data_IF_381424604950
#
_entry.id   IF_381424604950
#
_cell.length_a   1.000
_cell.length_b   1.000
_cell.length_c   1.000
_cell.angle_alpha   90.00
_cell.angle_beta   90.00
_cell.angle_gamma   90.00
#
_symmetry.space_group_name_H-M   'P 1'
#
loop_
_entity.id
_entity.type
_entity.pdbx_description
1 polymer ?
#
# COMPACT_ATOMS: atom_id res chain seq x y z
N UNK A 1 -13.37 10.92 11.31
CA UNK A 1 -13.98 9.88 12.34
C UNK A 1 -13.23 9.38 13.37
N UNK A 2 -13.93 8.17 14.33
CA UNK A 2 -13.47 7.79 15.57
C UNK A 2 -13.33 6.58 14.80
N UNK A 3 -11.82 5.59 15.02
CA UNK A 3 -12.10 4.16 14.85
C UNK A 3 -12.23 3.46 16.29
N UNK A 4 -13.30 2.59 16.56
CA UNK A 4 -13.68 1.88 17.69
C UNK A 4 -12.82 0.37 17.38
N UNK A 5 -13.67 -0.39 18.18
CA UNK A 5 -12.71 -1.51 18.58
C UNK A 5 -13.73 -2.88 17.40
N UNK A 6 -14.84 -2.59 16.80
CA UNK A 6 -15.48 -2.84 16.04
C UNK A 6 -15.05 -2.77 14.77
N UNK A 7 -14.77 -1.67 14.67
CA UNK A 7 -14.03 -1.08 12.67
C UNK A 7 -12.74 -1.87 12.72
N UNK A 8 -11.94 -2.29 13.82
CA UNK A 8 -10.31 -2.72 13.35
C UNK A 8 -10.56 -3.95 12.36
N UNK A 9 -11.43 -5.03 12.49
CA UNK A 9 -11.41 -6.46 11.63
C UNK A 9 -11.79 -5.68 10.15
N UNK A 10 -12.64 -4.58 9.84
CA UNK A 10 -13.14 -4.46 8.82
C UNK A 10 -12.26 -3.26 8.05
N UNK A 11 -11.32 -2.37 8.51
CA UNK A 11 -10.36 -1.67 8.32
C UNK A 11 -8.86 -2.38 8.13
N UNK A 12 -8.70 -3.40 8.56
CA UNK A 12 -8.02 -4.82 8.73
C UNK A 12 -8.12 -5.40 6.95
N UNK A 13 -9.31 -5.96 7.23
CA UNK A 13 -9.88 -6.39 5.80
C UNK A 13 -9.58 -5.41 4.72
N UNK A 14 -10.08 -4.19 4.49
CA UNK A 14 -9.81 -3.44 3.53
C UNK A 14 -8.59 -2.58 3.30
N UNK A 15 -7.92 -2.60 4.09
CA UNK A 15 -6.33 -2.02 3.67
C UNK A 15 -5.38 -3.30 3.65
N UNK A 16 -5.78 -4.55 3.73
CA UNK A 16 -5.26 -5.97 3.47
C UNK A 16 -5.69 -6.18 1.66
N UNK A 17 -7.43 -5.43 1.47
CA UNK A 17 -7.37 -6.03 -0.25
C UNK A 17 -6.72 -4.92 -1.05
N UNK A 18 -6.62 -3.46 -0.19
CA UNK A 18 -5.55 -2.55 -1.22
C UNK A 18 -4.22 -2.74 -1.28
N UNK A 19 -3.60 -3.65 -0.74
CA UNK A 19 -2.25 -3.92 -0.68
C UNK A 19 -2.18 -4.52 -2.05
N UNK A 20 -2.79 -4.78 -2.67
CA UNK A 20 -2.80 -5.68 -3.88
C UNK A 20 -1.80 -6.87 -3.95
N UNK A 21 -1.66 -7.71 -2.85
CA UNK A 21 -0.15 -8.63 -2.14
C UNK A 21 0.67 -8.37 -2.10
N UNK A 22 1.16 -6.78 -1.87
CA UNK A 22 2.27 -6.23 -1.06
C UNK A 22 1.92 -5.49 0.42
N UNK A 23 2.04 -4.61 0.86
CA UNK A 23 2.27 -4.24 2.08
C UNK A 23 2.44 -4.69 2.83
N UNK A 24 2.27 -6.13 3.07
CA UNK A 24 2.69 -6.77 4.20
C UNK A 24 1.98 -6.92 5.28
N UNK A 25 1.68 -7.90 6.20
CA UNK A 25 0.68 -8.51 7.34
C UNK A 25 0.45 -7.65 7.82
N UNK A 26 -1.13 -7.20 7.68
CA UNK A 26 -1.93 -6.51 8.22
C UNK A 26 -2.31 -6.66 10.37
N UNK A 27 -1.98 -8.41 10.66
CA UNK A 27 -2.23 -8.74 11.91
C UNK A 27 -1.12 -7.86 12.77
N UNK A 28 -0.26 -7.86 12.88
CA UNK A 28 0.38 -7.24 13.87
C UNK A 28 -0.15 -5.85 14.06
N UNK A 29 -0.08 -4.79 13.20
CA UNK A 29 -0.40 -3.54 13.12
C UNK A 29 -2.15 -3.50 13.32
N UNK A 30 -2.99 -4.31 13.11
CA UNK A 30 -4.39 -4.14 13.61
C UNK A 30 -4.00 -4.92 15.33
N UNK A 31 -3.51 -5.13 15.56
CA UNK A 31 -3.06 -5.90 17.33
C UNK A 31 -2.69 -4.43 17.97
N UNK A 32 -1.52 -3.58 17.60
CA UNK A 32 -1.31 -2.49 18.11
C UNK A 32 -2.23 -1.53 17.66
N UNK A 33 -3.06 -1.26 16.77
CA UNK A 33 -4.25 -0.59 16.72
C UNK A 33 -5.70 -0.83 17.59
N UNK A 34 -5.78 -2.39 17.74
CA UNK A 34 -6.74 -2.60 19.72
C UNK A 34 -6.46 -1.90 20.65
N UNK A 35 -5.17 -1.46 20.80
CA UNK A 35 -3.99 -0.71 22.41
C UNK A 35 -4.01 0.36 22.44
N UNK A 36 -4.96 0.64 21.10
CA UNK A 36 -4.49 2.53 20.85
C UNK A 36 -6.04 3.32 20.53
N UNK A 37 -7.28 2.23 20.97
CA UNK A 37 -8.52 2.80 20.55
C UNK A 37 -9.11 3.52 21.55
N UNK A 38 -10.01 4.73 21.52
CA UNK A 38 -10.59 5.17 20.55
C UNK A 38 -9.32 6.14 19.80
N UNK A 39 -9.20 6.16 18.32
CA UNK A 39 -8.46 6.52 17.28
C UNK A 39 -9.31 7.61 16.38
N UNK A 40 -8.33 8.54 16.37
CA UNK A 40 -8.92 9.85 15.38
C UNK A 40 -8.42 9.83 13.84
N UNK A 41 -9.39 9.77 13.22
CA UNK A 41 -9.36 10.26 11.60
C UNK A 41 -10.16 11.33 11.50
N UNK A 42 -9.41 12.49 10.43
CA UNK A 42 -9.76 13.84 10.44
C UNK A 42 -9.45 13.74 9.18
N UNK A 43 -11.13 14.10 8.20
CA UNK A 43 -11.35 14.50 6.77
C UNK A 43 -10.43 15.74 6.42
N UNK A 44 -9.95 15.42 5.26
CA UNK A 44 -9.11 16.70 4.70
C UNK A 44 -9.98 18.34 5.04
N UNK A 45 -10.99 18.29 4.88
CA UNK A 45 -11.93 19.61 4.62
C UNK A 45 -11.68 20.19 6.17
N UNK A 46 -11.98 19.19 7.25
CA UNK A 46 -12.07 19.76 8.22
C UNK A 46 -11.00 19.99 9.26
N UNK A 47 -9.41 20.13 8.53
CA UNK A 47 -8.39 20.73 8.97
C UNK A 47 -8.35 22.30 8.75
N UNK A 48 -7.59 23.21 9.43
CA UNK A 48 -6.94 24.73 8.51
C UNK A 48 -6.54 24.33 7.56
N UNK A 49 -6.59 25.43 6.76
CA UNK A 49 -5.59 25.32 5.53
C UNK A 49 -4.23 25.43 5.73
N UNK A 50 -3.59 25.68 6.45
CA UNK A 50 -2.24 25.80 7.21
C UNK A 50 -1.39 25.12 7.62
N UNK A 51 -2.50 23.94 7.74
CA UNK A 51 -1.88 22.92 9.27
C UNK A 51 -1.34 21.66 8.39
N UNK A 52 -0.04 21.49 8.80
CA UNK A 52 1.00 20.78 8.34
C UNK A 52 0.66 19.32 8.98
N UNK A 53 0.31 18.63 7.71
CA UNK A 53 0.12 17.17 7.35
C UNK A 53 1.72 16.48 7.04
N UNK A 54 2.34 15.70 7.94
CA UNK A 54 3.54 14.91 7.81
C UNK A 54 3.40 13.51 7.15
N UNK A 55 3.89 13.44 5.88
CA UNK A 55 3.15 12.19 6.02
C UNK A 55 4.34 11.00 6.19
N UNK A 56 3.80 9.79 6.66
CA UNK A 56 4.86 8.80 7.49
C UNK A 56 3.99 7.24 6.94
N UNK A 57 5.03 6.43 7.22
CA UNK A 57 5.01 4.77 6.53
C UNK A 57 5.85 3.95 6.94
N UNK A 58 5.95 2.96 6.95
CA UNK A 58 7.12 1.66 6.93
C UNK A 58 7.21 1.63 5.68
N UNK A 59 8.90 2.01 5.63
CA UNK A 59 9.60 1.16 4.33
C UNK A 59 10.32 -0.03 4.39
N UNK A 60 10.67 -0.55 3.21
CA UNK A 60 11.58 -1.94 3.16
C UNK A 60 10.95 -3.46 3.25
N UNK A 61 11.69 -3.90 3.97
CA UNK A 61 11.14 -5.76 3.35
C UNK A 61 9.75 -5.30 4.74
N UNK A 62 8.75 -5.79 4.47
CA UNK A 62 7.73 -6.23 5.44
C UNK A 62 7.92 -7.41 5.75
N UNK A 63 8.74 -8.50 5.51
CA UNK A 63 8.84 -9.74 5.98
C UNK A 63 9.53 -9.85 7.04
N UNK A 64 10.55 -8.66 7.32
CA UNK A 64 11.27 -8.18 8.15
C UNK A 64 10.61 -7.93 9.36
N UNK A 65 9.47 -6.34 9.03
CA UNK A 65 8.98 -6.27 10.24
C UNK A 65 8.18 -6.96 10.73
N UNK A 66 7.75 -8.43 10.56
CA UNK A 66 6.90 -9.33 11.52
C UNK A 66 8.50 -9.98 12.13
N UNK A 67 8.95 -10.13 12.03
CA UNK A 67 10.39 -10.94 12.70
C UNK A 67 10.71 -10.16 13.52
N UNK A 68 11.09 -8.87 13.09
CA UNK A 68 11.80 -7.66 14.20
C UNK A 68 10.93 -6.48 14.28
N UNK A 69 9.67 -7.04 15.67
CA UNK A 69 9.20 -5.71 15.93
C UNK A 69 9.41 -4.74 16.07
N UNK A 70 8.37 -3.55 15.45
CA UNK A 70 8.66 -2.26 16.55
C UNK A 70 8.94 -2.04 17.61
N UNK A 71 9.95 -1.02 18.68
CA UNK A 71 10.19 -0.43 19.33
C UNK A 71 9.24 0.42 19.89
N UNK A 72 8.87 0.96 19.02
CA UNK A 72 7.87 2.06 19.57
C UNK A 72 7.81 3.74 18.91
N UNK A 73 9.16 3.77 18.93
CA UNK A 73 9.72 4.91 19.20
C UNK A 73 10.03 5.32 17.76
N UNK A 74 10.04 4.63 16.76
CA UNK A 74 10.72 4.51 15.76
C UNK A 74 9.27 5.81 14.71
N UNK A 75 8.38 6.01 14.82
CA UNK A 75 7.78 7.09 14.16
C UNK A 75 8.04 8.38 15.26
N UNK A 76 8.11 8.53 16.25
CA UNK A 76 8.39 9.84 16.89
C UNK A 76 9.76 10.42 16.27
N UNK A 77 10.58 9.47 16.17
CA UNK A 77 11.47 9.84 15.97
C UNK A 77 11.96 9.86 14.88
N UNK A 78 11.38 9.48 13.52
CA UNK A 78 11.06 10.33 12.23
C UNK A 78 10.70 11.41 11.70
N UNK A 79 9.11 11.69 12.95
CA UNK A 79 8.86 12.68 12.66
C UNK A 79 9.32 14.10 13.73
N UNK A 80 10.05 13.74 14.97
CA UNK A 80 11.12 14.89 15.54
C UNK A 80 12.29 15.33 14.53
N UNK A 81 12.84 14.15 13.52
CA UNK A 81 13.95 14.97 12.76
C UNK A 81 13.20 15.51 11.51
N UNK A 82 12.15 15.00 11.12
CA UNK A 82 11.71 15.84 9.56
C UNK A 82 11.03 16.90 10.04
N UNK A 83 10.96 17.59 11.51
CA UNK A 83 10.06 18.21 11.45
C UNK A 83 11.96 19.27 12.33
N UNK A 84 12.65 18.72 12.85
CA UNK A 84 13.86 19.63 12.92
C UNK A 84 14.63 20.15 12.08
N UNK A 85 14.04 19.39 10.83
CA UNK A 85 15.05 20.06 9.47
C UNK A 85 14.15 20.78 8.83
N UNK A 86 12.98 20.93 8.79
CA UNK A 86 12.20 21.80 7.67
C UNK A 86 11.72 22.71 9.00
N UNK A 87 12.03 23.18 10.06
CA UNK A 87 11.22 23.71 11.41
C UNK A 87 9.78 24.14 11.21
N UNK A 88 9.29 23.10 10.71
CA UNK A 88 7.46 22.89 11.06
C UNK A 88 7.68 21.59 11.86
N UNK A 89 6.16 21.94 12.63
CA UNK A 89 5.85 20.92 13.42
C UNK A 89 4.28 20.06 12.75
N UNK A 90 3.91 18.90 13.21
CA UNK A 90 3.29 18.34 12.39
C UNK A 90 1.69 18.48 13.46
N UNK A 91 0.91 19.15 12.54
CA UNK A 91 -0.64 19.23 13.11
C UNK A 91 -1.64 18.01 13.31
N UNK A 92 -1.50 17.13 11.98
CA UNK A 92 -1.40 15.84 11.65
C UNK A 92 -0.92 14.71 10.99
N UNK A 93 -0.99 13.80 10.95
CA UNK A 93 -0.37 12.68 9.93
C UNK A 93 -1.43 12.34 8.98
N UNK A 94 -0.43 11.66 7.55
CA UNK A 94 -0.86 11.37 6.36
C UNK A 94 -0.11 10.08 6.11
N UNK A 95 -1.05 8.66 5.87
CA UNK A 95 0.08 7.80 5.50
C UNK A 95 0.37 7.77 4.16
N UNK A 96 2.05 7.22 3.87
CA UNK A 96 2.54 7.12 2.47
C UNK A 96 1.44 6.13 1.91
N UNK A 97 1.17 5.31 2.02
CA UNK A 97 0.13 4.18 1.39
C UNK A 97 -1.20 3.81 2.57
N UNK A 98 -2.27 3.51 2.05
CA UNK A 98 -3.50 2.88 2.74
C UNK A 98 -3.29 1.63 2.66
N UNK A 99 -2.38 1.22 1.34
CA UNK A 99 -2.49 -0.86 1.47
C UNK A 99 -1.66 -1.14 2.56
N UNK A 100 -2.37 -2.69 2.84
CA UNK A 100 -1.78 -3.46 4.12
C UNK A 100 -1.01 -2.83 5.17
N UNK A 101 0.31 -2.88 6.09
CA UNK A 101 0.25 -2.19 7.40
C UNK A 101 0.42 -0.99 7.45
N UNK A 102 0.34 -0.13 7.02
CA UNK A 102 0.62 1.69 6.24
C UNK A 102 -0.87 2.14 6.31
N UNK A 103 -1.89 0.68 5.92
CA UNK A 103 -3.41 1.51 6.35
C UNK A 103 -3.66 1.54 7.74
N UNK A 104 -2.82 0.86 8.72
CA UNK A 104 -3.01 0.61 9.97
C UNK A 104 -2.18 1.63 11.20
N UNK A 105 -0.28 1.36 10.63
CA UNK A 105 0.35 1.91 11.77
C UNK A 105 0.40 3.64 12.12
N UNK A 106 0.66 4.08 11.07
CA UNK A 106 0.46 5.78 11.14
C UNK A 106 -0.70 6.02 12.18
N UNK A 107 -2.06 5.61 11.94
CA UNK A 107 -3.34 5.36 13.05
C UNK A 107 -2.66 5.13 14.82
N UNK A 108 -2.30 3.97 14.95
CA UNK A 108 -1.36 4.23 15.70
C UNK A 108 -0.25 4.79 16.82
N UNK A 109 0.32 5.68 15.67
CA UNK A 109 1.09 6.65 15.49
C UNK A 109 1.02 7.93 16.05
N UNK A 110 -0.01 8.43 15.28
CA UNK A 110 -0.54 10.08 15.80
C UNK A 110 -1.35 9.42 17.02
N UNK A 111 -1.92 8.40 17.45
CA UNK A 111 -2.35 8.76 18.76
C UNK A 111 -1.60 8.45 19.82
N UNK A 112 -0.12 7.97 19.69
CA UNK A 112 0.92 8.14 20.43
C UNK A 112 1.61 9.37 19.81
N UNK A 113 1.27 9.94 19.44
CA UNK A 113 1.90 11.63 19.12
C UNK A 113 0.96 12.53 19.59
N UNK A 114 -0.36 11.96 20.41
CA UNK A 114 -1.42 12.96 20.57
C UNK A 114 -1.60 13.98 19.08
N UNK A 115 -1.76 13.35 18.30
CA UNK A 115 -2.36 13.88 16.31
C UNK A 115 -3.24 12.94 15.71
N UNK A 116 -4.05 13.44 15.21
CA UNK A 116 -4.67 12.63 14.40
C UNK A 116 -4.14 12.32 12.89
N UNK A 117 -4.76 11.09 12.11
CA UNK A 117 -4.23 11.11 10.77
C UNK A 117 -5.61 11.58 10.19
N UNK A 118 -4.91 11.87 8.62
CA UNK A 118 -5.61 12.82 7.56
C UNK A 118 -6.85 11.06 7.24
N UNK A 119 -7.57 11.47 6.78
CA UNK A 119 -8.40 10.19 6.02
C UNK A 119 -7.80 10.16 4.42
N UNK A 120 -7.24 10.52 3.83
CA UNK A 120 -6.03 10.17 3.07
C UNK A 120 -4.74 9.87 2.89
N UNK A 121 -4.47 9.46 1.66
CA UNK A 121 -2.77 8.68 1.55
C UNK A 121 -2.52 9.04 0.28
N UNK A 122 -1.06 8.48 0.23
CA UNK A 122 -0.45 9.48 -1.12
C UNK A 122 -0.09 7.67 -2.00
N UNK A 123 -1.33 7.05 -2.04
CA UNK A 123 -1.28 6.55 -3.30
C UNK A 123 -2.18 5.64 -3.27
N UNK A 124 -3.62 5.44 -2.46
CA UNK A 124 -4.94 4.82 -2.80
C UNK A 124 -4.62 2.95 -2.82
N UNK A 125 -3.49 2.85 -2.54
CA UNK A 125 -3.35 1.57 -2.78
C UNK A 125 -1.89 1.20 -1.93
N UNK A 126 -1.45 -0.44 -2.67
CA UNK A 126 -0.30 -0.94 -2.27
C UNK A 126 0.85 -0.35 -3.29
N UNK A 127 2.01 0.27 -3.26
CA UNK A 127 2.77 0.22 -4.65
C UNK A 127 4.65 0.44 -3.48
N UNK A 128 5.53 -0.62 -4.36
CA UNK A 128 6.37 -0.79 -4.28
C UNK A 128 8.16 0.34 -3.89
N UNK A 129 7.61 1.35 -4.83
CA UNK A 129 8.67 2.69 -4.58
C UNK A 129 8.06 3.89 -4.52
N UNK A 130 8.53 4.71 -3.85
CA UNK A 130 8.47 6.12 -2.94
C UNK A 130 8.38 6.97 -4.31
N UNK A 131 8.74 7.00 -5.06
CA UNK A 131 8.53 7.98 -6.67
C UNK A 131 7.18 7.86 -7.04
N UNK A 132 6.58 6.47 -6.55
CA UNK A 132 5.18 6.36 -7.26
C UNK A 132 4.17 6.51 -6.26
N UNK A 133 4.28 7.48 -5.50
CA UNK A 133 3.90 8.28 -4.00
C UNK A 133 2.88 9.58 -4.88
N UNK A 134 1.86 9.90 -5.25
CA UNK A 134 1.34 11.12 -5.61
C UNK A 134 1.90 12.47 -5.40
N UNK A 135 2.78 12.90 -4.36
CA UNK A 135 3.88 13.96 -4.10
C UNK A 135 4.58 13.66 -5.15
N UNK A 136 5.27 12.66 -5.35
CA UNK A 136 6.50 12.44 -6.63
C UNK A 136 5.67 12.92 -8.07
N UNK A 137 4.58 12.11 -7.84
CA UNK A 137 3.79 12.44 -9.77
C UNK A 137 3.35 13.80 -9.50
N UNK A 138 2.81 14.83 -8.65
CA UNK A 138 2.21 16.08 -9.01
C UNK A 138 3.69 16.99 -8.67
N UNK A 139 4.62 16.71 -8.71
CA UNK A 139 6.07 17.37 -8.60
C UNK A 139 6.33 18.48 -6.97
N UNK A 140 5.69 17.77 -6.30
CA UNK A 140 6.49 18.63 -4.78
C UNK A 140 7.62 17.57 -4.55
N UNK A 141 7.46 16.30 -5.30
CA UNK A 141 9.31 15.96 -4.88
C UNK A 141 8.92 15.09 -3.34
N UNK A 142 10.10 14.28 -2.98
CA UNK A 142 10.14 13.30 -2.07
C UNK A 142 11.22 14.07 -0.92
N UNK A 143 11.98 14.77 -1.24
CA UNK A 143 13.34 15.64 -0.54
C UNK A 143 12.52 16.90 0.27
N UNK A 144 12.77 17.30 1.17
CA UNK A 144 13.23 16.57 2.83
C UNK A 144 12.87 15.15 2.77
N UNK A 145 13.61 13.80 3.27
CA UNK A 145 12.96 13.07 3.23
C UNK A 145 13.39 12.51 4.51
N UNK A 146 13.16 11.84 5.87
CA UNK A 146 13.83 10.94 6.83
C UNK A 146 13.99 9.87 6.62
N UNK A 147 14.67 8.99 6.87
CA UNK A 147 14.48 7.51 7.23
C UNK A 147 14.61 7.43 8.47
N UNK A 148 14.22 6.68 9.85
CA UNK A 148 14.51 6.20 11.10
C UNK A 148 14.21 4.24 11.36
N UNK A 149 15.13 4.24 11.30
CA UNK A 149 15.40 2.71 11.29
C UNK A 149 15.05 2.35 13.09
N UNK A 150 14.49 1.29 13.46
CA UNK A 150 14.69 0.35 14.74
C UNK A 150 16.19 0.77 15.75
N UNK A 151 17.03 0.86 15.05
CA UNK A 151 18.36 0.49 15.93
C UNK A 151 19.15 2.00 15.97
N UNK A 152 17.61 3.26 16.30
CA UNK A 152 17.51 4.15 16.31
C UNK A 152 18.39 5.41 15.20
N UNK A 153 19.31 4.79 14.43
CA UNK A 153 20.05 5.90 13.12
C UNK A 153 18.94 6.41 12.21
N UNK A 154 19.07 7.47 12.47
CA UNK A 154 18.15 8.01 11.38
C UNK A 154 18.97 8.69 10.41
N UNK A 155 18.15 8.68 9.20
CA UNK A 155 19.23 9.17 7.70
C UNK A 155 18.16 10.36 7.16
N UNK A 156 19.12 11.61 6.68
CA UNK A 156 18.45 12.96 6.51
C UNK A 156 18.42 13.07 4.79
N UNK A 157 17.69 13.13 3.99
CA UNK A 157 18.00 12.96 2.76
C UNK A 157 17.69 14.08 2.31
N UNK A 158 18.28 15.35 2.36
CA UNK A 158 17.84 16.75 2.39
C UNK A 158 17.33 17.32 0.82
N UNK A 159 18.29 16.70 -0.05
CA UNK A 159 17.75 17.12 -1.38
C UNK A 159 18.06 15.55 -2.20
N UNK A 160 17.63 16.08 -3.44
CA UNK A 160 17.60 15.09 -4.93
C UNK A 160 17.10 14.98 -5.57
N UNK A 161 16.75 14.00 -6.75
CA UNK A 161 15.26 14.00 -7.53
C UNK A 161 15.01 12.59 -7.17
N UNK A 162 13.86 12.14 -6.82
CA UNK A 162 13.22 11.24 -6.09
C UNK A 162 13.60 9.72 -6.59
N UNK A 163 14.00 9.37 -7.67
CA UNK A 163 14.64 8.26 -8.21
C UNK A 163 15.92 8.31 -7.17
N UNK A 164 16.76 8.94 -6.75
CA UNK A 164 18.04 9.29 -5.97
C UNK A 164 17.67 9.15 -4.71
N UNK A 165 16.73 9.89 -4.25
CA UNK A 165 16.03 9.42 -2.83
C UNK A 165 15.80 7.77 -2.45
N UNK A 166 14.69 7.38 -3.15
CA UNK A 166 14.25 6.70 -3.47
C UNK A 166 15.72 5.50 -3.49
N UNK A 167 16.75 5.59 -3.97
CA UNK A 167 17.77 4.50 -3.63
C UNK A 167 18.65 4.49 -3.10
N UNK A 168 18.74 5.66 -2.64
CA UNK A 168 19.67 6.03 -1.03
C UNK A 168 18.69 5.26 0.04
N UNK A 169 17.58 5.33 -0.01
CA UNK A 169 16.78 4.75 1.12
C UNK A 169 16.88 3.69 0.99
N UNK A 170 16.79 2.77 -0.15
CA UNK A 170 16.78 1.42 -0.07
C UNK A 170 18.09 0.58 0.19
N UNK A 171 19.16 1.63 -0.11
CA UNK A 171 20.72 1.17 -0.10
C UNK A 171 21.00 1.12 1.85
N UNK A 172 20.31 2.30 2.50
CA UNK A 172 20.42 2.28 3.80
C UNK A 172 19.67 1.15 4.12
N UNK A 173 18.38 0.88 3.76
CA UNK A 173 17.61 -1.00 4.61
C UNK A 173 18.17 -1.49 3.92
N UNK A 174 19.03 -1.42 2.77
CA UNK A 174 19.62 -3.08 2.67
C UNK A 174 20.67 -3.29 3.60
N UNK A 175 21.49 -1.96 4.12
CA UNK A 175 22.81 -2.49 4.69
C UNK A 175 22.68 -2.21 6.31
N UNK A 176 20.83 -1.99 7.00
CA UNK A 176 20.79 -2.01 8.00
C UNK A 176 19.70 -2.99 8.34
N UNK A 177 18.76 -2.25 9.40
CA UNK A 177 17.76 -3.52 9.67
C UNK A 177 16.64 -3.80 8.84
N UNK A 178 16.54 -3.60 7.74
CA UNK A 178 15.71 -4.12 6.79
C UNK A 178 14.30 -3.69 6.89
N UNK A 179 13.96 -2.69 7.17
CA UNK A 179 12.40 -1.77 8.01
C UNK A 179 12.92 -0.44 8.30
N UNK A 180 11.86 0.65 7.99
CA UNK A 180 12.03 2.09 9.24
C UNK A 180 11.20 2.78 8.70
N UNK A 181 10.89 3.71 9.14
CA UNK A 181 9.81 4.76 9.10
C UNK A 181 9.98 5.79 8.36
N UNK A 182 9.58 5.92 7.10
CA UNK A 182 9.74 7.21 6.48
C UNK A 182 8.84 8.24 6.81
N UNK A 183 9.68 9.37 6.87
CA UNK A 183 8.65 10.85 7.08
C UNK A 183 9.24 11.76 6.09
N UNK A 184 8.02 11.84 5.37
CA UNK A 184 8.45 13.50 4.05
C UNK A 184 7.64 14.57 5.20
N UNK A 185 8.40 15.86 4.14
CA UNK A 185 8.59 17.27 4.53
C UNK A 185 6.61 17.63 4.23
N UNK A 186 6.13 18.34 5.78
CA UNK A 186 4.57 18.49 5.72
C UNK A 186 4.09 19.38 4.46
N UNK A 187 2.83 18.62 4.82
CA UNK A 187 2.59 19.07 3.54
C UNK A 187 0.92 20.20 4.18
N UNK A 188 0.78 21.33 3.80
CA UNK A 188 -0.11 22.08 4.06
C UNK A 188 -1.62 21.58 4.01
N UNK A 189 -2.40 21.28 4.47
CA UNK A 189 -3.96 20.69 4.01
C UNK A 189 -4.29 21.10 2.84
N UNK A 190 -4.32 22.30 2.58
CA UNK A 190 -4.68 23.53 1.51
C UNK A 190 -4.26 22.78 0.08
N UNK A 191 -3.17 22.18 0.40
CA UNK A 191 -2.57 20.98 -1.06
C UNK A 191 -2.91 20.05 -1.20
N UNK A 192 -3.31 19.25 0.37
CA UNK A 192 -3.65 17.72 0.06
C UNK A 192 -4.94 17.46 -0.83
N UNK A 193 -6.03 18.29 -1.22
CA UNK A 193 -6.82 17.68 -2.71
C UNK A 193 -6.35 17.78 -3.81
N UNK A 194 -5.25 18.14 -3.91
CA UNK A 194 -4.79 18.17 -4.92
C UNK A 194 -2.86 17.41 -5.47
N UNK A 195 -3.00 16.69 -4.30
CA UNK A 195 -1.87 15.81 -4.07
C UNK A 195 -1.96 14.43 -3.20
N UNK A 196 -2.77 14.07 -2.87
CA UNK A 196 -3.37 13.01 -1.90
C UNK A 196 -4.21 12.33 -2.66
N UNK A 197 -4.51 10.63 -2.33
CA UNK A 197 -5.94 10.00 -2.43
C UNK A 197 -6.67 11.08 -1.53
N UNK A 198 -7.95 11.35 -1.48
CA UNK A 198 -9.06 11.03 -0.43
C UNK A 198 -9.53 10.25 -0.09
N UNK A 199 -10.26 10.32 1.34
CA UNK A 199 -11.07 9.12 2.10
C UNK A 199 -10.70 7.71 1.35
N UNK A 200 -9.34 7.77 1.86
CA UNK A 200 -8.90 6.09 2.01
C UNK A 200 -9.01 5.42 2.88
N UNK A 201 -8.96 5.93 3.87
CA UNK A 201 -9.49 5.37 5.32
C UNK A 201 -10.58 4.78 5.61
N UNK A 202 -11.64 5.68 5.47
CA UNK A 202 -12.91 5.50 5.30
C UNK A 202 -13.48 4.95 4.40
N UNK A 203 -13.12 5.09 3.04
CA UNK A 203 -13.14 3.72 1.73
C UNK A 203 -12.69 2.41 2.24
N UNK A 204 -11.24 2.36 2.74
CA UNK A 204 -10.93 0.88 3.77
C UNK A 204 -12.04 0.40 4.08
N UNK A 205 -12.40 1.06 5.40
CA UNK A 205 -13.26 0.77 6.55
C UNK A 205 -14.26 -0.08 5.82
N UNK A 206 -15.05 0.78 4.94
CA UNK A 206 -16.04 0.47 4.38
C UNK A 206 -16.14 -0.94 3.22
N UNK A 207 -14.87 -0.53 2.93
CA UNK A 207 -14.44 -2.21 1.57
C UNK A 207 -14.85 -3.37 2.87
N UNK A 208 -13.53 -3.01 3.55
CA UNK A 208 -13.80 -4.35 4.88
C UNK A 208 -14.91 -4.83 5.29
N UNK A 209 -16.19 -3.63 5.85
CA UNK A 209 -17.44 -4.21 6.25
C UNK A 209 -18.33 -4.67 5.21
N UNK A 210 -18.17 -4.39 3.69
CA UNK A 210 -18.79 -4.92 2.79
C UNK A 210 -18.37 -6.20 2.29
N UNK A 211 -16.99 -6.53 2.40
CA UNK A 211 -16.64 -8.23 2.39
C UNK A 211 -16.80 -9.14 3.30
N UNK A 212 -16.62 -8.64 5.11
CA UNK A 212 -17.01 -8.94 6.18
C UNK A 212 -18.37 -9.38 6.08
N UNK A 213 -19.22 -8.92 5.59
CA UNK A 213 -21.14 -9.21 5.48
C UNK A 213 -21.28 -10.43 4.99
N UNK A 214 -20.18 -10.80 3.68
CA UNK A 214 -20.91 -11.46 3.25
C UNK A 214 -20.65 -13.56 3.49
N UNK A 215 -19.50 -13.26 4.73
CA UNK A 215 -19.05 -14.49 5.54
C UNK A 215 -18.21 -15.32 4.81
N UNK A 216 -18.11 -16.82 5.08
CA UNK A 216 -17.71 -17.50 4.36
C UNK A 216 -17.75 -18.10 2.53
N UNK A 217 -17.10 -18.57 1.60
CA UNK A 217 -17.25 -18.67 0.24
C UNK A 217 -18.16 -17.88 -0.13
N UNK A 218 -18.14 -16.90 -0.29
CA UNK A 218 -19.10 -15.40 -0.72
C UNK A 218 -19.16 -16.20 -2.36
N UNK A 219 -20.18 -15.84 -2.94
CA UNK A 219 -20.59 -16.36 -4.63
C UNK A 219 -19.75 -14.94 -5.19
N UNK A 220 -18.96 -15.55 -6.10
CA UNK A 220 -18.39 -14.59 -7.31
C UNK A 220 -19.04 -12.90 -7.06
N UNK A 221 -20.83 -12.96 -7.89
CA UNK A 221 -20.95 -11.61 -8.19
C UNK A 221 -21.39 -11.02 -6.78
N UNK A 222 -21.49 -11.28 -5.59
CA UNK A 222 -21.64 -10.80 -4.54
C UNK A 222 -20.24 -10.18 -3.98
N UNK A 223 -19.25 -10.98 -4.13
CA UNK A 223 -18.00 -10.62 -3.41
C UNK A 223 -17.33 -9.06 -4.71
N UNK A 224 -18.15 -9.67 -6.03
CA UNK A 224 -17.68 -8.18 -7.10
C UNK A 224 -18.30 -7.07 -6.46
N UNK A 225 -19.23 -7.38 -6.37
CA UNK A 225 -20.56 -5.95 -5.84
C UNK A 225 -19.95 -5.79 -4.04
N UNK A 226 -19.57 -6.30 -3.60
CA UNK A 226 -18.97 -5.89 -2.34
C UNK A 226 -17.57 -5.24 -2.29
N UNK A 227 -16.67 -5.64 -3.55
CA UNK A 227 -15.77 -4.85 -3.51
C UNK A 227 -16.00 -3.46 -5.02
N UNK A 228 -16.74 -3.92 -5.05
CA UNK A 228 -17.44 -2.61 -6.73
C UNK A 228 -16.49 -2.87 -7.36
N UNK A 229 -15.89 -4.10 -7.86
CA UNK A 229 -14.87 -4.34 -9.02
C UNK A 229 -15.46 -5.82 -9.49
N UNK A 230 -14.19 -6.47 -10.12
CA UNK A 230 -14.69 -7.74 -11.04
C UNK A 230 -13.78 -9.14 -9.94
N UNK A 231 -14.41 -10.35 -10.13
CA UNK A 231 -14.05 -11.24 -10.11
C UNK A 231 -13.74 -11.94 -11.38
N UNK A 232 -11.90 -11.65 -11.40
CA UNK A 232 -11.23 -12.41 -12.53
C UNK A 232 -11.23 -13.80 -12.67
N UNK A 233 -11.23 -14.48 -11.25
CA UNK A 233 -11.22 -16.16 -11.51
C UNK A 233 -11.71 -16.57 -10.34
N UNK A 234 -11.90 -17.56 -10.17
CA UNK A 234 -12.14 -18.80 -8.83
C UNK A 234 -11.63 -19.72 -9.39
N UNK A 235 -10.57 -19.99 -8.96
CA UNK A 235 -9.35 -21.29 -9.04
C UNK A 235 -8.25 -22.07 -8.49
N UNK A 236 -7.59 -23.13 -8.50
CA UNK A 236 -6.66 -23.64 -8.03
C UNK A 236 -5.05 -22.90 -8.84
N UNK A 237 -4.46 -22.80 -7.64
CA UNK A 237 -3.26 -22.07 -8.50
C UNK A 237 -2.23 -23.84 -8.78
N UNK A 238 -1.88 -23.54 -9.93
CA UNK A 238 -1.00 -24.74 -10.62
C UNK A 238 0.42 -24.38 -10.31
N UNK A 239 0.73 -23.09 -9.98
CA UNK A 239 2.62 -22.81 -10.54
C UNK A 239 2.75 -21.11 -9.78
N UNK A 240 3.64 -21.75 -9.13
CA UNK A 240 4.18 -20.42 -9.08
C UNK A 240 5.98 -20.27 -8.98
N UNK A 241 5.97 -18.90 -9.66
CA UNK A 241 7.58 -18.92 -10.50
C UNK A 241 7.91 -17.43 -9.37
N UNK A 242 9.35 -17.61 -8.90
CA UNK A 242 9.99 -16.67 -8.71
C UNK A 242 11.38 -16.47 -9.22
N UNK A 243 11.94 -15.01 -9.83
CA UNK A 243 13.05 -14.70 -9.99
C UNK A 243 13.28 -13.79 -9.55
N UNK A 244 14.80 -13.06 -9.52
CA UNK A 244 15.32 -11.48 -9.37
C UNK A 244 14.80 -11.23 -10.66
N UNK A 245 14.38 -9.99 -10.36
CA UNK A 245 14.04 -9.28 -11.73
C UNK A 245 15.41 -8.13 -12.00
N UNK A 246 15.75 -8.14 -13.36
CA UNK A 246 16.74 -7.15 -13.89
C UNK A 246 16.88 -6.32 -13.28
N UNK A 247 17.79 -5.86 -12.22
CA UNK A 247 18.42 -4.26 -11.56
C UNK A 247 19.00 -3.37 -12.91
N UNK A 248 19.66 -2.06 -12.42
CA UNK A 248 20.45 -1.43 -13.47
C UNK A 248 21.54 -1.62 -13.25
N UNK A 249 23.01 -1.61 -13.97
CA UNK A 249 24.30 -1.79 -13.72
C UNK A 249 24.55 -2.92 -12.90
N UNK A 250 24.02 -4.22 -13.23
CA UNK A 250 24.25 -5.70 -12.98
C UNK A 250 23.77 -5.79 -11.43
N UNK A 251 23.22 -4.97 -10.60
CA UNK A 251 22.38 -5.26 -9.46
C UNK A 251 21.25 -5.85 -9.57
N UNK A 252 21.00 -6.88 -8.99
CA UNK A 252 19.53 -7.47 -8.40
C UNK A 252 18.28 -6.21 -8.47
N UNK A 253 17.51 -6.12 -9.08
CA UNK A 253 15.84 -5.49 -9.16
C UNK A 253 15.27 -6.00 -8.04
N UNK A 254 14.06 -5.87 -8.06
CA UNK A 254 12.77 -6.00 -7.21
C UNK A 254 12.69 -7.84 -7.65
N UNK A 255 11.78 -8.85 -6.90
CA UNK A 255 11.91 -9.70 -7.29
C UNK A 255 10.71 -9.58 -8.52
N UNK A 256 10.42 -10.64 -9.37
CA UNK A 256 9.80 -11.15 -10.17
C UNK A 256 9.08 -12.16 -10.35
N UNK A 257 7.60 -12.36 -10.60
CA UNK A 257 7.25 -13.86 -9.98
C UNK A 257 6.22 -13.47 -11.22
N UNK A 258 5.32 -15.26 -11.46
CA UNK A 258 3.85 -14.92 -11.69
C UNK A 258 3.52 -16.20 -11.08
N UNK A 259 1.85 -16.16 -11.15
CA UNK A 259 0.58 -17.05 -10.29
C UNK A 259 0.05 -17.35 -11.63
N UNK A 260 -0.09 -18.86 -12.26
CA UNK A 260 -0.87 -18.72 -12.76
C UNK A 260 -2.19 -20.32 -12.12
N UNK A 261 -3.21 -20.02 -12.47
CA UNK A 261 -4.23 -20.79 -12.05
C UNK A 261 -5.31 -21.34 -13.05
N UNK A 262 -5.76 -22.03 -13.22
CA UNK A 262 -7.27 -22.52 -13.64
C UNK A 262 -8.30 -22.13 -13.31
N UNK A 263 -9.11 -21.41 -14.33
CA UNK A 263 -10.73 -21.01 -13.65
C UNK A 263 -11.37 -21.95 -13.00
N UNK A 264 -12.03 -22.28 -12.34
CA UNK A 264 -12.93 -23.11 -12.25
C UNK A 264 -14.55 -23.27 -13.17
N UNK A 265 -14.71 -22.10 -13.76
CA UNK A 265 -15.80 -21.41 -14.53
C UNK A 265 -15.81 -22.35 -15.86
N UNK A 266 -14.79 -22.42 -16.57
CA UNK A 266 -14.32 -22.52 -17.49
C UNK A 266 -13.29 -23.39 -18.51
N UNK A 267 -12.73 -23.20 -17.29
CA UNK A 267 -11.05 -24.23 -17.05
C UNK A 267 -10.31 -23.56 -17.99
N UNK A 268 -10.13 -21.89 -18.51
CA UNK A 268 -8.94 -20.76 -19.25
C UNK A 268 -8.22 -20.75 -17.85
N UNK A 269 -7.00 -20.58 -18.20
CA UNK A 269 -5.61 -20.09 -17.55
C UNK A 269 -5.75 -18.69 -17.44
N UNK A 270 -5.61 -18.28 -16.06
CA UNK A 270 -5.37 -17.18 -15.69
C UNK A 270 -4.08 -17.29 -15.33
N UNK A 271 -2.98 -16.01 -15.76
CA UNK A 271 -1.53 -15.99 -15.29
C UNK A 271 -1.55 -14.32 -14.71
N UNK A 272 -0.95 -14.21 -13.56
CA UNK A 272 -0.53 -12.96 -13.15
C UNK A 272 0.46 -12.83 -13.09
N UNK A 273 1.22 -11.83 -13.09
CA UNK A 273 2.78 -11.00 -13.14
C UNK A 273 2.28 -9.94 -11.87
N UNK A 274 3.58 -10.61 -11.50
CA UNK A 274 3.91 -9.62 -9.63
C UNK A 274 5.39 -9.09 -9.82
N UNK A 275 5.16 -8.27 -8.80
CA UNK A 275 6.70 -8.08 -7.95
C UNK A 275 6.56 -8.02 -7.32
N UNK A 276 6.43 -6.94 -5.84
CA UNK A 276 5.75 -6.50 -4.81
C UNK A 276 4.25 -6.88 -4.73
N UNK A 277 3.70 -6.53 -5.97
CA UNK A 277 2.14 -6.51 -6.38
C UNK A 277 1.82 -7.12 -7.39
N UNK A 278 0.61 -7.56 -7.31
CA UNK A 278 0.35 -8.27 -8.38
C UNK A 278 0.20 -6.90 -9.82
N UNK A 279 0.24 -6.68 -10.69
CA UNK A 279 0.28 -6.08 -11.71
C UNK A 279 -0.18 -6.33 -12.95
N UNK A 280 -0.30 -7.55 -13.35
CA UNK A 280 -1.15 -8.08 -14.55
C UNK A 280 -2.05 -8.97 -14.42
N UNK A 281 -3.00 -8.96 -15.47
CA UNK A 281 -3.78 -10.50 -15.04
C UNK A 281 -3.65 -10.41 -17.28
N UNK A 282 -3.46 -11.96 -17.19
CA UNK A 282 -3.47 -12.51 -18.50
C UNK A 282 -4.39 -13.80 -18.62
N UNK A 283 -5.64 -13.54 -19.34
CA UNK A 283 -6.22 -15.23 -19.40
C UNK A 283 -6.49 -15.40 -20.74
N UNK A 284 -5.87 -16.78 -20.72
CA UNK A 284 -4.65 -17.66 -22.07
C UNK A 284 -4.21 -16.79 -23.07
N UNK A 285 -3.26 -15.69 -22.30
CA UNK A 285 -1.95 -14.67 -23.04
C UNK A 285 -2.84 -13.62 -23.48
N UNK A 286 -3.90 -13.45 -22.88
CA UNK A 286 -4.88 -11.59 -23.40
C UNK A 286 -4.70 -11.19 -22.06
N UNK A 287 -4.06 -10.13 -22.20
CA UNK A 287 -4.26 -8.71 -21.05
C UNK A 287 -5.53 -8.98 -20.70
N UNK A 288 -6.20 -9.11 -19.34
CA UNK A 288 -7.71 -8.52 -18.88
C UNK A 288 -7.71 -7.76 -18.30
N UNK A 289 -6.75 -7.26 -17.01
CA UNK A 289 -6.62 -6.61 -16.39
C UNK A 289 -5.07 -6.12 -16.06
N UNK A 290 -4.83 -4.47 -15.37
CA UNK A 290 -3.52 -4.69 -14.98
C UNK A 290 -3.63 -3.02 -14.06
N UNK A 291 -2.32 -2.55 -13.25
CA UNK A 291 -2.05 -1.26 -12.61
C UNK A 291 -2.35 -0.56 -13.63
N UNK A 292 -2.47 0.70 -13.00
CA UNK A 292 -3.34 0.77 -12.21
C UNK A 292 -4.67 0.30 -10.84
N UNK A 293 -5.31 -0.58 -12.06
CA UNK A 293 -6.23 -1.45 -10.66
C UNK A 293 -5.84 -1.94 -9.69
N UNK A 294 -6.09 -2.12 -8.59
CA UNK A 294 -5.71 -3.15 -8.20
C UNK A 294 -6.02 -4.70 -8.10
N UNK A 295 -5.41 -5.27 -8.46
CA UNK A 295 -5.01 -6.98 -8.26
C UNK A 295 -4.98 -7.64 -6.97
N UNK A 296 -5.45 -8.04 -6.69
CA UNK A 296 -5.66 -8.98 -5.43
C UNK A 296 -6.23 -10.36 -5.43
N UNK A 297 -5.17 -11.13 -5.14
CA UNK A 297 -5.40 -12.59 -4.93
C UNK A 297 -5.95 -13.06 -3.14
N UNK A 298 -7.12 -13.57 -3.32
CA UNK A 298 -7.82 -13.78 -1.66
C UNK A 298 -8.09 -15.31 -1.60
N UNK A 299 -7.32 -15.99 -0.57
CA UNK A 299 -8.69 -17.14 -0.20
C UNK A 299 -9.52 -17.38 -0.74
N UNK A 300 -10.31 -18.57 -1.07
CA UNK A 300 -11.15 -18.53 -1.66
C UNK A 300 -12.82 -18.61 -1.09
N UNK A 301 -12.11 -18.92 0.20
CA UNK A 301 -13.75 -19.50 1.38
C UNK A 301 -13.52 -18.27 2.40
N UNK A 302 -12.19 -17.54 2.70
CA UNK A 302 -12.29 -16.24 3.87
C UNK A 302 -11.85 -15.44 3.39
N UNK A 303 -12.03 -14.93 1.98
CA UNK A 303 -11.69 -13.54 1.38
C UNK A 303 -10.17 -13.04 2.29
N UNK A 304 -9.41 -13.56 2.51
CA UNK A 304 -8.42 -12.74 3.04
C UNK A 304 -6.66 -12.84 1.98
N UNK A 305 -6.66 -11.76 1.77
CA UNK A 305 -5.74 -11.22 1.17
C UNK A 305 -4.53 -12.32 0.92
N UNK A 306 -4.17 -12.86 0.17
CA UNK A 306 -2.44 -13.85 0.00
C UNK A 306 -1.73 -12.74 -0.43
N UNK A 307 -0.08 -12.46 0.14
CA UNK A 307 0.75 -11.76 -0.87
C UNK A 307 1.52 -12.49 -1.54
N UNK A 308 1.58 -11.61 -2.35
CA UNK A 308 3.10 -12.21 -3.59
C UNK A 308 4.63 -12.99 -2.80
N UNK A 309 4.90 -12.89 -1.77
CA UNK A 309 5.46 -14.16 -0.90
C UNK A 309 4.90 -14.96 -0.21
N UNK A 310 3.52 -15.24 0.07
CA UNK A 310 2.86 -16.59 0.62
C UNK A 310 1.75 -16.89 -0.17
N UNK A 311 1.57 -16.76 -1.56
CA UNK A 311 1.17 -17.98 -2.46
C UNK A 311 1.94 -18.86 -3.06
N UNK A 312 1.24 -20.18 -2.78
CA UNK A 312 1.54 -21.57 -3.03
C UNK A 312 0.85 -22.00 -4.18
N UNK A 313 1.29 -23.55 -4.33
CA UNK A 313 0.71 -23.86 -5.34
C UNK A 313 0.03 -24.68 -4.69
N UNK A 314 -1.63 -25.19 -5.50
CA UNK A 314 -2.37 -26.20 -4.58
C UNK A 314 -3.46 -25.14 -3.74
N UNK A 315 -3.09 -23.71 -3.69
CA UNK A 315 -4.19 -22.64 -2.76
C UNK A 315 -5.29 -22.75 -3.86
N UNK A 316 -6.65 -22.35 -3.35
CA UNK A 316 -7.70 -21.92 -4.00
C UNK A 316 -8.26 -20.64 -3.68
N UNK A 317 -8.21 -19.90 -4.63
CA UNK A 317 -8.25 -18.65 -4.58
C UNK A 317 -9.35 -17.76 -5.52
N UNK A 318 -9.27 -16.47 -4.94
CA UNK A 318 -9.82 -15.71 -5.85
C UNK A 318 -9.44 -14.51 -6.00
N UNK A 319 -9.26 -14.52 -7.38
CA UNK A 319 -8.36 -13.46 -8.14
C UNK A 319 -9.72 -12.10 -8.29
N UNK A 320 -9.45 -11.06 -7.98
CA UNK A 320 -9.62 -9.60 -7.89
C UNK A 320 -9.50 -8.80 -8.47
N UNK A 321 -10.19 -7.74 -9.05
CA UNK A 321 -9.71 -6.72 -9.71
C UNK A 321 -10.69 -5.27 -8.92
N UNK A 322 -10.06 -4.54 -8.18
CA UNK A 322 -10.64 -3.03 -7.47
C UNK A 322 -10.31 -2.30 -8.39
N UNK A 323 -11.39 -1.35 -9.01
CA UNK A 323 -10.80 0.16 -9.29
C UNK A 323 -9.48 0.89 -9.01
N UNK A 324 -9.35 1.68 -9.40
CA UNK A 324 -7.69 2.33 -9.23
C UNK A 324 -8.70 3.50 -8.86
N UNK A 325 -8.35 4.49 -7.61
CA UNK A 325 -8.22 5.61 -7.40
C UNK A 325 -8.59 6.54 -8.36
N UNK A 326 -9.38 7.27 -8.76
CA UNK A 326 -9.34 8.78 -9.94
C UNK A 326 -8.29 8.81 -9.99
N UNK A 327 -7.45 9.50 -8.77
CA UNK A 327 -6.07 10.16 -9.43
C UNK A 327 -5.00 9.37 -10.46
N UNK A 328 -5.38 7.97 -10.08
CA UNK A 328 -4.30 7.54 -11.34
C UNK A 328 -4.42 6.98 -12.04
N UNK A 329 -6.61 7.19 -12.54
CA UNK A 329 -6.80 7.16 -13.82
C UNK A 329 -7.07 8.07 -14.77
N UNK A 330 -6.21 9.57 -13.93
CA UNK A 330 -6.09 10.73 -14.86
C UNK A 330 -4.88 10.34 -15.99
N UNK A 331 -5.06 10.70 -17.24
CA UNK A 331 -3.69 10.49 -18.05
C UNK A 331 -2.74 10.93 -17.90
N UNK A 332 -2.85 11.87 -17.02
CA UNK A 332 -1.03 12.71 -16.55
C UNK A 332 -0.45 11.73 -15.86
N UNK A 333 -1.02 11.36 -14.72
CA UNK A 333 -0.74 10.27 -13.73
C UNK A 333 -0.59 8.68 -14.02
N UNK A 334 -1.70 8.33 -15.35
CA UNK A 334 -1.65 6.94 -15.52
C UNK A 334 0.23 6.51 -15.81
N UNK A 335 1.12 7.45 -16.74
CA UNK A 335 2.23 6.60 -16.72
C UNK A 335 3.23 6.52 -15.46
N UNK A 336 3.12 6.74 -14.13
CA UNK A 336 3.59 6.20 -12.84
C UNK A 336 3.22 4.80 -12.68
N UNK A 337 2.09 4.65 -13.09
CA UNK A 337 1.63 3.44 -12.32
C UNK A 337 0.83 2.40 -13.48
N UNK A 338 0.93 2.70 -15.39
CA UNK A 338 1.12 1.86 -15.51
C UNK A 338 1.76 0.68 -16.17
N UNK A 339 1.82 -0.18 -16.44
CA UNK A 339 2.69 -1.45 -16.59
C UNK A 339 4.00 -1.35 -16.86
N UNK A 340 3.96 -0.57 -17.56
CA UNK A 340 5.72 0.12 -18.37
C UNK A 340 6.48 0.42 -17.10
N UNK A 341 5.48 1.17 -16.52
CA UNK A 341 6.59 1.52 -15.38
C UNK A 341 7.52 0.59 -14.35
N UNK A 342 6.60 -1.00 -14.23
CA UNK A 342 6.91 -2.18 -13.65
C UNK A 342 7.84 -3.04 -15.06
N UNK A 343 8.05 -2.16 -16.01
CA UNK A 343 9.20 -3.17 -17.55
C UNK A 343 7.94 -3.87 -17.83
N UNK A 344 6.94 -3.92 -17.41
CA UNK A 344 5.94 -5.03 -18.03
C UNK A 344 5.42 -3.78 -19.52
N UNK A 345 6.13 -4.50 -20.84
CA UNK A 345 5.45 -3.72 -22.40
C UNK A 345 4.04 -4.35 -22.50
N UNK A 346 3.07 -3.93 -21.94
CA UNK A 346 1.87 -3.59 -22.17
C UNK A 346 0.89 -2.39 -22.35
N UNK A 347 -0.03 -1.74 -23.00
CA UNK A 347 -0.86 -1.17 -22.52
C UNK A 347 -1.55 -0.99 -21.09
N UNK A 348 -2.19 -0.22 -20.15
CA UNK A 348 -2.81 0.03 -19.09
C UNK A 348 -4.20 -0.97 -19.76
N UNK A 349 -4.86 -1.65 -19.02
CA UNK A 349 -6.23 -2.28 -19.02
C UNK A 349 -7.24 -1.78 -17.93
N UNK A 350 -7.66 -0.83 -18.63
CA UNK A 350 -8.68 0.34 -17.42
C UNK A 350 -9.83 -0.38 -17.16
N UNK A 351 -10.75 -0.18 -16.46
CA UNK A 351 -12.19 -0.67 -16.37
C UNK A 351 -13.43 0.34 -16.91
#
# INVERSE_FOLDING_TARGET
MKITAQDVPALERGVALLGSGGGGDTITAAALLRKRLPAAVTPVGDLPPEAKVVPVGVVGATAVFTEKLPGGDEVATAVAAIERWTAERADALISIEVGGLNGLLPIVAAHELGLSVVDADLSGRGLPRLDQLSVATVGRGLAPAVVAEPSGQVLVLATGSDATIERTARAFLASSSGWAILALAPIPASALPAAAVLDTVSGALELGRRVLALGESPDPAALAAAIRGEVLATGRVLEVSRRVGPGEHGRPGFGRGSVTLTDHRDGSLLRLEMENEYLLALRDGHAVASTPDVLTVADRRTCVPISCDAIREGVEVAVLRLPAASFWTDPRHLPVLGPRAFGIDTEPVLR
#
